data_IF_732664476487
#
_entry.id   IF_732664476487
#
_cell.length_a   1.000
_cell.length_b   1.000
_cell.length_c   1.000
_cell.angle_alpha   90.00
_cell.angle_beta   90.00
_cell.angle_gamma   90.00
#
_symmetry.space_group_name_H-M   'P 1'
#
loop_
_entity.id
_entity.type
_entity.pdbx_description
1 polymer ?
#
# COMPACT_ATOMS: atom_id res chain seq x y z
N UNK A 1 -12.15 9.54 4.39
CA UNK A 1 -12.32 9.88 2.86
C UNK A 1 -10.63 9.22 1.93
N UNK A 2 -11.08 8.03 1.47
CA UNK A 2 -9.92 6.95 0.39
C UNK A 2 -9.29 8.43 -0.91
N UNK A 3 -8.32 8.09 -0.75
CA UNK A 3 -7.65 8.97 -1.68
C UNK A 3 -7.16 7.82 -2.84
N UNK A 4 -6.99 8.59 -3.62
CA UNK A 4 -6.52 7.75 -5.30
C UNK A 4 -5.15 7.06 -4.40
N UNK A 5 -4.00 7.17 -4.41
CA UNK A 5 -2.72 7.41 -3.80
C UNK A 5 -3.22 6.33 -2.81
N UNK A 6 -3.59 6.73 -1.91
CA UNK A 6 -4.04 5.52 -0.74
C UNK A 6 -4.35 4.17 -1.10
N UNK A 7 -5.39 4.60 -2.01
CA UNK A 7 -6.04 2.93 -2.59
C UNK A 7 -5.68 2.06 -3.45
N UNK A 8 -4.23 3.20 -4.51
CA UNK A 8 -3.19 2.51 -4.95
C UNK A 8 -2.29 1.78 -4.47
N UNK A 9 -2.05 2.27 -2.81
CA UNK A 9 -0.58 1.81 -2.13
C UNK A 9 -1.01 0.81 -1.45
N UNK A 10 -2.80 0.18 -1.37
CA UNK A 10 -3.37 -0.37 -1.00
C UNK A 10 -3.32 -1.88 -1.39
N UNK A 11 -4.03 -1.35 -2.79
CA UNK A 11 -3.88 -2.38 -3.92
C UNK A 11 -2.83 -2.91 -4.41
N UNK A 12 -1.95 -2.48 -4.04
CA UNK A 12 0.05 -2.76 -4.45
C UNK A 12 0.04 -3.78 -3.70
N UNK A 13 -0.29 -3.26 -1.85
CA UNK A 13 0.13 -4.43 -0.78
C UNK A 13 -0.12 -5.91 -1.45
N UNK A 14 -1.75 -5.76 -1.75
CA UNK A 14 -2.18 -7.10 -1.92
C UNK A 14 -2.04 -7.56 -3.58
N UNK A 15 -1.67 -6.99 -4.42
CA UNK A 15 -0.88 -7.64 -5.27
C UNK A 15 0.40 -7.96 -5.00
N UNK A 16 1.41 -7.81 -4.55
CA UNK A 16 2.42 -7.91 -3.77
C UNK A 16 2.39 -9.35 -2.67
N UNK A 17 1.64 -9.02 -1.95
CA UNK A 17 1.47 -10.53 -0.81
C UNK A 17 0.68 -11.85 -1.55
N UNK A 18 0.13 -11.35 -2.72
CA UNK A 18 -0.35 -12.56 -3.50
C UNK A 18 1.13 -12.85 -4.63
N UNK A 19 2.03 -12.20 -5.09
CA UNK A 19 2.74 -12.85 -5.75
C UNK A 19 4.02 -12.62 -5.68
N UNK A 20 4.24 -12.02 -4.40
CA UNK A 20 5.67 -12.21 -3.84
C UNK A 20 5.47 -12.08 -2.50
N UNK A 21 5.12 -13.33 -1.50
CA UNK A 21 4.55 -13.14 -0.15
C UNK A 21 6.11 -13.54 0.58
N UNK A 22 7.16 -14.05 0.02
CA UNK A 22 8.47 -13.52 0.65
C UNK A 22 8.74 -12.62 0.83
N UNK A 23 8.50 -11.04 0.04
CA UNK A 23 8.81 -10.12 0.00
C UNK A 23 7.89 -9.45 1.21
N UNK A 24 6.81 -9.53 1.03
CA UNK A 24 5.66 -9.19 2.47
C UNK A 24 5.62 -9.44 3.76
N UNK A 25 6.14 -10.82 4.05
CA UNK A 25 6.76 -11.26 5.24
C UNK A 25 7.91 -10.59 5.49
N UNK A 26 9.06 -10.32 4.68
CA UNK A 26 10.34 -10.11 5.56
C UNK A 26 9.87 -8.35 5.78
N UNK A 27 9.10 -7.78 4.79
CA UNK A 27 8.59 -6.10 5.29
C UNK A 27 7.54 -6.41 6.49
N UNK A 28 6.61 -6.78 6.50
CA UNK A 28 6.16 -7.31 7.99
C UNK A 28 7.12 -7.94 9.01
N UNK A 29 8.10 -8.36 9.23
CA UNK A 29 8.98 -8.56 10.24
C UNK A 29 9.79 -7.21 10.61
N UNK A 30 10.38 -6.62 9.21
CA UNK A 30 11.46 -4.95 9.41
C UNK A 30 10.38 -4.45 10.02
N UNK A 31 8.93 -4.06 9.96
CA UNK A 31 8.43 -3.30 11.02
C UNK A 31 7.91 -3.66 12.24
N UNK A 32 7.93 -5.05 12.57
CA UNK A 32 7.81 -4.93 14.16
C UNK A 32 9.09 -4.90 14.42
N UNK A 33 10.31 -5.59 14.18
CA UNK A 33 11.66 -5.14 14.48
C UNK A 33 11.67 -3.69 14.53
N UNK A 34 11.59 -2.96 13.86
CA UNK A 34 11.61 -1.50 14.00
C UNK A 34 10.65 -0.51 15.27
N UNK A 35 9.80 -1.35 15.10
CA UNK A 35 8.69 -0.74 16.13
C UNK A 35 9.12 -1.00 17.48
N UNK A 36 9.64 -2.53 17.73
CA UNK A 36 10.22 -2.96 19.25
C UNK A 36 11.29 -1.80 19.40
N UNK A 37 12.57 -1.77 18.29
CA UNK A 37 13.86 -1.34 18.29
C UNK A 37 13.33 -0.10 18.87
N UNK A 38 12.35 1.00 18.68
CA UNK A 38 11.99 2.50 18.98
C UNK A 38 11.47 1.96 19.82
N UNK A 39 10.60 1.59 20.14
CA UNK A 39 10.37 1.48 21.66
C UNK A 39 11.55 1.02 22.97
N UNK A 40 12.47 0.14 22.68
CA UNK A 40 13.58 0.22 23.69
C UNK A 40 14.62 1.23 23.60
N UNK A 41 14.44 2.25 22.29
CA UNK A 41 15.37 3.13 22.27
C UNK A 41 14.55 3.89 23.22
N UNK A 42 13.71 4.02 23.20
CA UNK A 42 12.77 5.27 24.52
C UNK A 42 12.65 5.22 25.54
N UNK A 43 12.60 3.08 26.27
CA UNK A 43 12.94 2.81 27.60
C UNK A 43 14.50 3.19 27.76
N UNK A 44 15.63 2.87 26.75
CA UNK A 44 17.02 3.36 27.14
C UNK A 44 16.75 4.54 27.69
N UNK A 45 16.35 5.84 26.76
CA UNK A 45 15.99 7.41 27.26
C UNK A 45 15.44 7.97 28.56
N UNK A 46 14.48 7.14 28.95
CA UNK A 46 13.58 6.75 29.71
C UNK A 46 14.34 6.65 31.55
N UNK A 47 15.11 5.48 31.16
CA UNK A 47 15.89 5.26 31.75
C UNK A 47 17.24 6.16 32.52
N UNK A 48 17.80 6.40 30.91
CA UNK A 48 19.49 7.71 31.25
C UNK A 48 18.21 8.79 32.36
N UNK A 49 17.06 9.50 31.97
CA UNK A 49 16.73 10.36 32.58
C UNK A 49 15.91 10.06 33.68
N UNK A 50 15.75 8.93 34.66
CA UNK A 50 15.66 8.76 35.79
C UNK A 50 16.72 8.65 36.65
N UNK A 51 17.88 8.03 35.80
CA UNK A 51 19.29 8.07 36.58
C UNK A 51 19.66 9.40 37.14
N UNK A 52 19.48 10.30 35.82
CA UNK A 52 19.80 11.68 36.23
C UNK A 52 19.40 12.72 37.03
N UNK A 53 17.81 12.14 37.09
CA UNK A 53 16.96 13.39 38.04
C UNK A 53 17.37 12.74 39.26
N UNK A 54 17.63 11.37 39.62
CA UNK A 54 17.72 10.65 40.75
C UNK A 54 18.61 10.52 41.74
N UNK A 55 20.18 11.18 40.85
CA UNK A 55 21.15 11.26 41.39
C UNK A 55 21.66 12.79 41.89
N UNK A 56 21.41 12.83 43.25
CA UNK A 56 21.41 14.62 44.63
C UNK A 56 23.31 13.80 44.10
N UNK A 57 23.51 14.42 43.46
CA UNK A 57 25.51 15.43 43.92
C UNK A 57 26.44 14.68 42.51
N UNK A 58 27.29 15.00 42.73
CA UNK A 58 28.54 14.61 41.58
C UNK A 58 28.08 13.65 41.32
N UNK A 59 27.05 12.90 39.55
CA UNK A 59 27.43 12.13 39.06
C UNK A 59 28.53 10.99 38.49
N UNK A 60 29.33 11.66 38.68
CA UNK A 60 30.81 11.00 38.15
C UNK A 60 31.04 10.09 39.05
N UNK A 61 30.94 10.04 40.47
CA UNK A 61 31.33 9.66 41.63
C UNK A 61 30.08 8.66 42.16
N UNK A 62 28.93 8.66 41.27
CA UNK A 62 27.95 7.38 41.42
C UNK A 62 28.73 6.54 40.17
N UNK A 63 29.34 5.26 40.77
CA UNK A 63 29.81 4.26 39.95
C UNK A 63 28.62 3.27 39.21
N UNK A 64 27.33 3.53 39.83
CA UNK A 64 26.25 2.63 39.48
C UNK A 64 25.66 3.60 38.37
N UNK A 65 25.26 4.83 37.95
CA UNK A 65 25.08 5.71 36.99
C UNK A 65 26.01 5.58 35.88
N UNK A 66 27.19 5.34 36.13
CA UNK A 66 28.45 5.60 35.00
C UNK A 66 27.88 4.37 34.35
N UNK A 67 27.85 2.82 34.96
CA UNK A 67 27.76 1.66 34.60
C UNK A 67 26.56 1.82 33.80
N UNK A 68 25.42 2.25 34.21
CA UNK A 68 24.00 2.06 33.39
C UNK A 68 24.19 3.24 32.53
N UNK A 69 24.81 4.16 32.22
CA UNK A 69 25.07 5.12 31.03
C UNK A 69 26.04 4.06 30.41
N UNK A 70 27.04 3.78 30.42
CA UNK A 70 27.67 2.61 29.81
C UNK A 70 27.05 2.04 28.69
N UNK A 71 26.15 0.81 29.97
CA UNK A 71 25.03 0.05 28.86
C UNK A 71 24.03 0.05 28.07
N UNK A 72 23.88 1.46 28.07
CA UNK A 72 22.80 2.08 27.63
C UNK A 72 23.16 2.69 26.10
N UNK A 73 24.51 3.52 26.83
CA UNK A 73 25.13 3.77 25.31
C UNK A 73 25.41 2.43 24.03
N UNK A 74 25.91 1.48 24.81
CA UNK A 74 26.53 0.11 24.09
C UNK A 74 24.74 -0.59 23.22
N UNK A 75 24.07 -0.23 24.10
CA UNK A 75 22.46 -0.85 23.60
C UNK A 75 21.79 -0.31 22.81
N UNK A 76 22.41 1.33 22.74
CA UNK A 76 21.93 2.44 21.73
C UNK A 76 22.22 2.31 20.94
N UNK A 77 23.86 2.13 20.41
CA UNK A 77 24.64 1.95 19.20
C UNK A 77 24.06 0.58 18.55
N UNK A 78 23.76 -0.17 19.36
CA UNK A 78 23.54 -1.68 18.46
C UNK A 78 22.55 -1.34 17.71
N UNK A 79 21.42 -0.89 18.30
CA UNK A 79 20.33 -0.64 18.10
C UNK A 79 19.94 0.47 16.59
N UNK A 80 21.15 1.57 16.94
CA UNK A 80 21.19 2.48 15.67
C UNK A 80 21.51 1.90 14.39
N UNK A 81 22.74 1.01 14.52
CA UNK A 81 23.27 -0.33 13.18
C UNK A 81 21.97 -0.76 12.87
N UNK A 82 21.71 -1.72 13.48
CA UNK A 82 20.38 -2.89 13.37
C UNK A 82 19.12 -1.51 12.45
N UNK A 83 18.97 -0.37 12.66
CA UNK A 83 17.85 0.62 12.06
C UNK A 83 18.24 0.93 10.39
N UNK A 84 19.87 1.34 10.49
CA UNK A 84 20.17 1.58 9.67
C UNK A 84 20.65 0.41 8.78
N UNK A 85 20.39 -0.82 8.85
CA UNK A 85 20.64 -2.11 8.26
C UNK A 85 18.50 -2.15 7.55
N UNK A 86 18.19 -2.08 8.18
CA UNK A 86 16.54 -2.26 8.51
C UNK A 86 16.33 -1.07 7.40
N UNK A 87 16.63 -0.01 7.25
CA UNK A 87 16.32 1.22 6.52
C UNK A 87 16.89 0.65 5.16
N UNK A 88 17.80 0.05 5.02
CA UNK A 88 18.64 -0.11 3.66
C UNK A 88 18.19 -1.56 2.96
N UNK A 89 17.83 -2.52 3.86
CA UNK A 89 16.73 -3.23 3.55
C UNK A 89 15.38 -3.13 2.93
N UNK A 90 14.61 -2.17 3.72
CA UNK A 90 13.29 -1.47 3.36
C UNK A 90 13.29 -1.03 2.40
N UNK A 91 14.62 -0.36 1.64
CA UNK A 91 14.42 0.67 0.10
C UNK A 91 14.56 -0.17 -0.84
N UNK A 92 15.32 -1.62 -0.42
CA UNK A 92 15.37 -2.99 -1.28
C UNK A 92 13.90 -3.38 -1.67
N UNK A 93 13.48 -3.64 -0.55
CA UNK A 93 11.54 -3.82 -0.25
C UNK A 93 10.98 -3.19 -1.64
N UNK A 94 10.82 -1.69 -1.29
CA UNK A 94 10.27 -0.65 -2.00
C UNK A 94 10.88 -0.29 -3.41
N UNK A 95 12.03 -1.12 -3.81
CA UNK A 95 12.63 -0.89 -4.95
C UNK A 95 11.86 -2.16 -5.54
N UNK A 96 12.07 -3.29 -5.18
CA UNK A 96 11.26 -4.39 -5.68
C UNK A 96 9.79 -4.14 -6.03
N UNK A 97 8.93 -3.70 -5.40
CA UNK A 97 7.84 -3.12 -5.18
C UNK A 97 7.15 -1.69 -6.28
N UNK A 98 8.21 -1.33 -6.73
CA UNK A 98 7.88 -0.12 -7.64
C UNK A 98 7.39 -0.84 -9.12
N UNK A 99 7.83 -2.39 -9.05
CA UNK A 99 7.58 -2.37 -10.32
C UNK A 99 6.08 -3.48 -10.52
N UNK A 100 4.88 -3.20 -9.22
CA UNK A 100 3.54 -3.57 -9.31
C UNK A 100 3.33 -1.99 -8.84
N UNK A 101 3.61 -0.93 -8.79
CA UNK A 101 2.63 -0.23 -8.58
C UNK A 101 1.92 0.68 -9.87
N UNK A 102 2.19 0.50 -10.84
CA UNK A 102 0.93 0.43 -12.29
C UNK A 102 0.11 -0.24 -12.09
N UNK A 103 0.07 -1.43 -11.84
CA UNK A 103 -1.30 -2.55 -11.40
C UNK A 103 -2.11 -1.55 -10.03
N UNK A 104 -1.58 -1.48 -9.22
CA UNK A 104 -1.98 -0.87 -7.93
C UNK A 104 -2.57 0.78 -8.03
N UNK A 105 -2.18 1.43 -9.46
CA UNK A 105 -2.41 2.70 -9.91
C UNK A 105 -4.40 2.51 -10.99
N UNK A 106 -3.62 1.26 -11.47
CA UNK A 106 -4.73 1.04 -12.89
C UNK A 106 -6.50 0.50 -11.71
N UNK A 107 -5.93 -0.54 -10.90
CA UNK A 107 -7.23 -0.93 -9.95
C UNK A 107 -7.59 -0.10 -9.28
N UNK A 108 -6.96 0.64 -8.65
CA UNK A 108 -7.37 2.05 -8.28
C UNK A 108 -8.55 3.06 -9.11
N UNK A 109 -8.19 3.22 -10.35
CA UNK A 109 -8.76 3.92 -11.28
C UNK A 109 -10.29 3.45 -11.38
N UNK A 110 -10.30 2.23 -11.87
CA UNK A 110 -11.72 0.81 -11.32
C UNK A 110 -12.39 1.53 -10.62
N UNK A 111 -12.40 1.05 -9.05
CA UNK A 111 -12.68 1.59 -8.05
C UNK A 111 -12.90 2.31 -8.10
N UNK A 112 -12.50 3.81 -8.21
CA UNK A 112 -13.00 4.65 -8.45
C UNK A 112 -14.52 5.16 -9.74
N UNK A 113 -13.41 4.55 -10.46
CA UNK A 113 -15.18 4.23 -11.54
C UNK A 113 -16.51 3.72 -10.95
N UNK A 114 -16.21 1.94 -10.21
CA UNK A 114 -17.76 1.88 -9.88
C UNK A 114 -18.01 2.54 -8.84
N UNK A 115 -17.19 3.59 -7.58
CA UNK A 115 -17.91 4.08 -6.47
C UNK A 115 -18.86 5.19 -7.34
N UNK A 116 -18.13 5.90 -8.42
CA UNK A 116 -19.15 7.02 -8.91
C UNK A 116 -20.49 6.44 -9.69
N UNK A 117 -20.14 5.27 -9.72
CA UNK A 117 -22.12 4.71 -10.42
C UNK A 117 -22.46 4.83 -9.61
N UNK A 118 -22.69 5.43 -7.86
CA UNK A 118 -23.34 5.27 -7.16
C UNK A 118 -23.99 7.07 -7.29
N UNK A 119 -23.69 7.49 -8.20
CA UNK A 119 -24.18 9.41 -8.25
C UNK A 119 -25.31 8.75 -9.99
N UNK A 120 -25.42 7.58 -10.62
CA UNK A 120 -26.41 7.51 -11.28
C UNK A 120 -27.65 7.29 -10.78
N UNK A 121 -27.23 5.58 -10.14
CA UNK A 121 -28.59 5.48 -8.98
C UNK A 121 -27.49 4.95 -7.45
N UNK A 122 -28.38 5.46 -6.60
CA UNK A 122 -27.73 4.73 -5.46
C UNK A 122 -27.56 3.57 -4.90
N UNK A 123 -28.41 2.59 -5.81
CA UNK A 123 -28.41 1.30 -5.52
C UNK A 123 -27.07 0.50 -6.11
N UNK A 124 -26.21 1.74 -6.97
CA UNK A 124 -24.95 1.09 -7.47
C UNK A 124 -23.92 1.29 -6.48
N UNK A 125 -24.02 1.05 -5.74
CA UNK A 125 -22.66 0.58 -4.11
C UNK A 125 -22.11 -0.58 -4.12
N UNK A 126 -20.55 -0.69 -3.93
CA UNK A 126 -19.68 -1.87 -3.96
C UNK A 126 -18.96 -1.39 -3.05
N UNK A 127 -18.84 -2.53 -1.82
CA UNK A 127 -17.91 -2.21 -0.54
C UNK A 127 -16.14 -2.58 -1.06
N UNK A 128 -15.85 -1.65 -0.71
CA UNK A 128 -14.29 -1.87 -1.15
C UNK A 128 -13.77 -3.94 -0.91
N UNK A 129 -14.10 -3.78 0.27
CA UNK A 129 -13.71 -5.14 1.21
C UNK A 129 -14.18 -6.53 -0.51
N UNK A 130 -15.31 -6.14 -0.61
CA UNK A 130 -15.68 -7.14 -2.08
C UNK A 130 -15.13 -6.95 -3.09
N UNK A 131 -14.15 -5.57 -3.24
CA UNK A 131 -13.55 -5.40 -4.56
C UNK A 131 -12.32 -6.15 -4.10
N UNK A 132 -11.25 -5.98 -3.11
CA UNK A 132 -11.00 -6.31 -2.82
C UNK A 132 -10.58 -8.01 -2.65
N UNK A 133 -11.59 -8.24 -2.62
CA UNK A 133 -11.71 -10.05 -2.50
C UNK A 133 -11.84 -10.60 -3.99
N UNK A 134 -12.65 -9.54 -5.10
CA UNK A 134 -12.72 -9.76 -6.35
C UNK A 134 -11.20 -9.84 -6.97
N UNK A 135 -10.63 -9.09 -6.43
CA UNK A 135 -9.14 -8.47 -7.13
C UNK A 135 -7.99 -9.88 -6.76
N UNK A 136 -8.20 -10.33 -5.67
CA UNK A 136 -7.22 -11.23 -5.01
C UNK A 136 -8.00 -12.45 -5.79
N UNK A 137 -8.61 -12.75 -6.42
CA UNK A 137 -9.04 -14.04 -6.77
C UNK A 137 -8.55 -13.83 -8.28
N UNK A 138 -8.53 -12.64 -8.98
CA UNK A 138 -8.63 -12.61 -9.89
C UNK A 138 -7.09 -12.41 -10.04
N UNK A 139 -6.44 -12.33 -9.29
CA UNK A 139 -4.91 -12.34 -9.43
C UNK A 139 -4.66 -14.00 -9.05
N UNK A 140 -5.12 -14.70 -8.71
CA UNK A 140 -5.16 -16.17 -8.67
C UNK A 140 -5.45 -16.78 -9.95
N UNK A 141 -6.36 -16.32 -10.44
CA UNK A 141 -7.18 -17.67 -11.53
C UNK A 141 -6.33 -16.55 -13.11
N UNK A 142 -5.42 -15.48 -12.84
CA UNK A 142 -5.47 -15.17 -14.17
C UNK A 142 -3.87 -15.70 -14.68
N UNK A 143 -3.64 -15.78 -15.97
CA UNK A 143 -2.60 -16.39 -16.36
C UNK A 143 -1.50 -16.07 -15.75
N UNK A 144 -0.28 -16.86 -15.69
CA UNK A 144 1.18 -17.05 -15.21
C UNK A 144 2.00 -16.44 -16.17
N UNK A 145 2.67 -15.48 -16.16
CA UNK A 145 3.71 -15.23 -16.87
C UNK A 145 5.19 -14.82 -15.98
N UNK A 146 6.55 -15.37 -17.09
CA UNK A 146 7.43 -14.76 -16.38
C UNK A 146 8.09 -13.51 -16.35
N UNK A 147 7.54 -12.69 -17.51
CA UNK A 147 7.88 -11.26 -17.51
C UNK A 147 6.54 -10.83 -16.72
N UNK A 148 7.68 -9.63 -15.62
CA UNK A 148 6.26 -9.01 -14.92
C UNK A 148 5.60 -8.03 -15.78
N UNK A 149 5.61 -7.39 -16.95
CA UNK A 149 5.24 -6.40 -17.67
C UNK A 149 3.63 -7.46 -18.28
N UNK A 150 4.40 -8.92 -18.74
CA UNK A 150 2.99 -9.72 -19.26
C UNK A 150 2.13 -10.04 -18.07
N UNK A 151 2.60 -10.33 -16.97
CA UNK A 151 2.02 -10.94 -15.45
C UNK A 151 1.01 -9.93 -15.49
N UNK A 152 1.73 -8.65 -15.26
CA UNK A 152 0.17 -7.21 -14.87
C UNK A 152 -0.34 -7.69 -15.99
N UNK A 153 -0.11 -7.31 -16.88
CA UNK A 153 -1.26 -7.23 -17.85
C UNK A 153 -2.36 -8.13 -17.71
N UNK A 154 -1.98 -9.59 -17.73
CA UNK A 154 -2.63 -10.80 -17.58
C UNK A 154 -3.88 -10.59 -16.47
N UNK A 155 -3.06 -9.91 -15.05
CA UNK A 155 -3.74 -9.32 -13.73
C UNK A 155 -4.69 -8.86 -14.22
N UNK A 156 -4.30 -7.36 -15.13
CA UNK A 156 -5.46 -6.39 -15.40
C UNK A 156 -6.57 -6.49 -16.04
N UNK A 157 -6.30 -7.23 -17.07
CA UNK A 157 -7.12 -8.25 -18.17
C UNK A 157 -8.49 -8.94 -17.59
N UNK A 158 -7.66 -10.21 -17.01
CA UNK A 158 -8.60 -10.95 -16.26
C UNK A 158 -9.67 -10.05 -15.30
N UNK A 159 -8.93 -8.88 -14.17
CA UNK A 159 -9.82 -8.96 -12.83
C UNK A 159 -10.60 -7.59 -13.91
N UNK A 160 -10.46 -6.72 -14.83
CA UNK A 160 -11.45 -5.67 -15.89
C UNK A 160 -12.55 -6.19 -16.06
N UNK A 161 -11.81 -7.61 -17.30
CA UNK A 161 -13.31 -8.43 -17.19
C UNK A 161 -14.21 -9.22 -16.15
N UNK A 162 -13.73 -9.41 -15.40
CA UNK A 162 -14.01 -10.11 -13.90
C UNK A 162 -14.98 -9.26 -13.01
N UNK A 163 -14.73 -8.00 -12.85
CA UNK A 163 -14.99 -6.49 -12.63
C UNK A 163 -16.33 -6.28 -13.42
N UNK A 164 -15.78 -6.13 -14.44
CA UNK A 164 -17.13 -5.56 -15.61
C UNK A 164 -18.52 -6.43 -15.69
N UNK A 165 -18.51 -7.83 -15.50
CA UNK A 165 -18.99 -9.12 -15.88
C UNK A 165 -19.93 -9.12 -14.13
N UNK A 166 -19.57 -8.94 -13.15
CA UNK A 166 -20.13 -8.77 -12.09
C UNK A 166 -21.10 -7.56 -11.69
N UNK A 167 -20.43 -6.52 -12.20
CA UNK A 167 -21.36 -5.22 -12.00
C UNK A 167 -22.36 -5.29 -13.25
N UNK A 168 -21.88 -5.84 -14.06
CA UNK A 168 -23.06 -5.51 -15.56
C UNK A 168 -24.55 -6.22 -15.06
N UNK A 169 -23.92 -7.39 -14.21
CA UNK A 169 -24.75 -8.30 -13.57
C UNK A 169 -26.02 -7.62 -12.16
N UNK A 170 -25.54 -6.88 -12.15
CA UNK A 170 -26.40 -6.08 -11.33
C UNK A 170 -26.75 -4.40 -11.54
N UNK A 171 -26.34 -3.92 -12.44
CA UNK A 171 -27.14 -2.90 -13.47
C UNK A 171 -28.15 -2.83 -14.04
N UNK A 172 -28.99 -1.77 -13.76
CA UNK A 172 -29.91 -2.03 -14.94
C UNK A 172 -29.68 -2.03 -16.54
N UNK A 173 -30.32 -2.63 -17.55
CA UNK A 173 -30.10 -2.55 -18.60
C UNK A 173 -29.95 -1.30 -19.52
N UNK A 174 -30.38 -0.01 -19.06
CA UNK A 174 -30.28 1.03 -19.58
C UNK A 174 -28.89 1.56 -19.09
N UNK A 175 -28.08 1.15 -17.97
CA UNK A 175 -26.66 1.64 -17.53
C UNK A 175 -25.72 1.08 -17.71
N UNK A 176 -25.80 -0.36 -18.65
CA UNK A 176 -24.67 -1.10 -19.05
C UNK A 176 -24.21 -0.56 -19.83
N UNK A 177 -24.41 0.39 -20.92
CA UNK A 177 -23.68 1.11 -22.14
C UNK A 177 -22.86 2.16 -21.24
N UNK A 178 -23.76 2.99 -20.59
CA UNK A 178 -23.19 4.14 -19.95
C UNK A 178 -21.74 3.80 -19.33
N UNK A 179 -22.09 2.17 -18.28
CA UNK A 179 -20.44 1.66 -17.41
C UNK A 179 -19.65 1.22 -18.66
N UNK A 180 -19.91 0.70 -19.29
CA UNK A 180 -18.70 0.38 -20.26
C UNK A 180 -18.41 1.37 -21.01
N UNK A 181 -18.60 2.68 -21.38
CA UNK A 181 -18.11 3.94 -22.03
C UNK A 181 -17.40 4.55 -20.97
N UNK A 182 -17.78 4.83 -19.17
CA UNK A 182 -16.90 5.19 -18.26
C UNK A 182 -15.93 4.49 -18.06
N UNK A 183 -16.23 3.14 -18.24
CA UNK A 183 -14.24 2.44 -17.60
C UNK A 183 -14.06 2.31 -19.00
N UNK A 184 -14.22 2.46 -20.25
CA UNK A 184 -13.16 2.61 -21.05
C UNK A 184 -12.67 3.70 -20.83
N UNK A 185 -13.56 4.89 -20.83
CA UNK A 185 -12.92 6.32 -20.40
C UNK A 185 -12.10 6.50 -20.01
N UNK A 186 -12.19 6.03 -18.16
CA UNK A 186 -11.54 6.05 -16.80
C UNK A 186 -10.06 5.43 -17.45
N UNK A 187 -10.20 4.36 -18.04
CA UNK A 187 -8.99 3.31 -18.39
C UNK A 187 -7.95 4.65 -18.99
N UNK A 188 -8.68 4.50 -20.35
CA UNK A 188 -7.84 5.83 -21.20
C UNK A 188 -7.08 7.02 -21.27
N UNK A 189 -7.97 7.71 -19.93
CA UNK A 189 -7.50 8.71 -19.14
C UNK A 189 -6.61 8.69 -17.94
N UNK A 190 -6.10 7.34 -17.10
CA UNK A 190 -5.21 7.37 -16.67
C UNK A 190 -3.93 7.04 -17.27
N UNK A 191 -4.30 6.21 -18.32
CA UNK A 191 -3.13 5.82 -19.32
C UNK A 191 -2.63 7.16 -19.89
N UNK A 192 -3.57 7.97 -20.00
CA UNK A 192 -2.85 9.70 -20.11
C UNK A 192 -2.93 9.57 -22.09
N UNK A 193 -4.17 8.78 -22.55
CA UNK A 193 -4.16 8.04 -24.27
C UNK A 193 -5.60 9.23 -24.42
N UNK A 194 -5.99 9.59 -23.91
CA UNK A 194 -7.40 10.78 -23.95
C UNK A 194 -7.17 11.90 -23.36
N UNK A 195 -6.96 13.36 -23.77
CA UNK A 195 -6.98 14.32 -23.40
C UNK A 195 -8.29 14.59 -22.53
N UNK A 196 -8.28 15.36 -21.44
CA UNK A 196 -8.98 15.54 -20.50
C UNK A 196 -9.72 16.67 -21.28
N UNK A 197 -9.31 17.74 -21.68
CA UNK A 197 -10.13 18.76 -22.66
C UNK A 197 -11.21 18.53 -23.19
N UNK A 198 -11.20 17.16 -24.26
CA UNK A 198 -11.39 16.50 -25.38
C UNK A 198 -12.50 15.96 -24.70
N UNK A 199 -12.49 15.13 -23.42
CA UNK A 199 -13.40 14.33 -22.76
C UNK A 199 -14.19 14.94 -22.41
N UNK A 200 -13.77 16.81 -21.93
CA UNK A 200 -14.84 17.38 -21.11
C UNK A 200 -15.95 18.58 -22.40
N UNK A 201 -14.75 18.50 -23.56
CA UNK A 201 -15.80 18.65 -24.79
C UNK A 201 -16.96 18.03 -25.31
N UNK A 202 -16.61 16.77 -25.44
CA UNK A 202 -17.37 15.70 -25.96
C UNK A 202 -18.70 15.39 -25.22
N UNK A 203 -18.58 15.74 -23.43
CA UNK A 203 -19.46 15.64 -22.89
C UNK A 203 -20.34 16.82 -23.01
N UNK A 204 -20.05 18.03 -22.93
CA UNK A 204 -20.45 19.71 -22.89
C UNK A 204 -20.71 20.05 -24.27
N UNK A 205 -20.44 19.39 -25.14
CA UNK A 205 -20.44 20.53 -26.25
C UNK A 205 -20.02 21.84 -26.97
#
# INVERSE_FOLDING_TARGET
>A
MITTDGLADQLLGVVVAQERPDLEAQRQQLVVESAENKRKLKEIEDKILSVLSSSQGNILEDASAIQILSEAKLVSNDITEKEVVAELTQAAIDEARVGFSPCGAYNAVLFFCIRDMAGIDPMYQYSLAWFIALFTRSIQASERSEDLGGRLRAINDHFTYALYQNICRSLFEKDKLLFAFLLCARIMLGHKELDNSLFQFLLTG
#
